data_IF_011959868913
#
_entry.id   IF_011959868913
#
_cell.length_a   1.000
_cell.length_b   1.000
_cell.length_c   1.000
_cell.angle_alpha   90.00
_cell.angle_beta   90.00
_cell.angle_gamma   90.00
#
_symmetry.space_group_name_H-M   'P 1'
#
loop_
_entity.id
_entity.type
_entity.pdbx_description
1 polymer ?
#
# COMPACT_ATOMS: atom_id res chain seq x y z
N UNK A 1 10.71 29.21 -10.24
CA UNK A 1 10.49 28.14 -10.50
C UNK A 1 11.19 26.79 -10.10
N UNK A 2 10.66 26.59 -8.95
CA UNK A 2 11.14 25.79 -8.20
C UNK A 2 10.93 24.03 -8.06
N UNK A 3 11.57 23.00 -8.83
CA UNK A 3 11.27 21.85 -9.42
C UNK A 3 10.52 21.07 -8.18
N UNK A 4 9.34 20.61 -8.44
CA UNK A 4 8.64 18.88 -8.16
C UNK A 4 9.91 18.36 -6.73
N UNK A 5 9.93 19.12 -5.79
CA UNK A 5 10.10 18.53 -4.34
C UNK A 5 8.67 17.62 -3.87
N UNK A 6 8.58 16.57 -4.42
CA UNK A 6 8.07 15.46 -4.25
C UNK A 6 8.02 15.16 -2.44
N UNK A 7 9.35 14.87 -2.20
CA UNK A 7 9.91 14.56 -0.96
C UNK A 7 9.41 15.63 0.11
N UNK A 8 9.58 16.62 0.32
CA UNK A 8 9.09 17.46 1.15
C UNK A 8 7.56 17.70 1.74
N UNK A 9 7.27 17.37 0.38
CA UNK A 9 5.28 17.75 0.20
C UNK A 9 4.37 16.13 0.65
N UNK A 10 5.32 15.12 0.58
CA UNK A 10 5.07 14.16 1.60
C UNK A 10 4.74 14.14 3.01
N UNK A 11 5.72 15.05 3.29
CA UNK A 11 6.22 15.00 4.98
C UNK A 11 5.81 16.14 5.83
N UNK A 12 5.18 16.86 4.45
CA UNK A 12 4.57 18.67 5.47
C UNK A 12 3.50 18.51 5.40
N UNK A 13 2.48 17.53 4.60
CA UNK A 13 1.24 17.45 4.45
C UNK A 13 0.33 16.73 5.48
N UNK A 14 -0.28 17.85 6.35
CA UNK A 14 -1.17 17.02 7.88
C UNK A 14 -2.24 16.10 7.27
N UNK A 15 -2.35 16.29 5.68
CA UNK A 15 -3.65 14.92 5.46
C UNK A 15 -2.70 13.79 5.32
N UNK A 16 -1.69 13.63 4.78
CA UNK A 16 -0.30 12.24 4.63
C UNK A 16 -0.51 11.98 6.21
N UNK A 17 -0.05 12.44 7.55
CA UNK A 17 0.14 12.85 8.71
C UNK A 17 -1.27 11.61 9.52
N UNK A 18 -2.68 12.78 9.00
CA UNK A 18 -3.84 12.22 9.54
C UNK A 18 -4.09 10.87 8.96
N UNK A 19 -3.81 10.15 7.65
CA UNK A 19 -3.78 9.21 6.88
C UNK A 19 -2.68 8.14 7.70
N UNK A 20 -1.29 8.58 7.71
CA UNK A 20 -0.58 7.51 8.66
C UNK A 20 -1.31 7.56 9.85
N UNK A 21 -1.36 8.68 10.67
CA UNK A 21 -2.03 8.20 12.10
C UNK A 21 -3.23 7.56 12.06
N UNK A 22 -4.39 7.76 11.43
CA UNK A 22 -5.70 6.72 11.22
C UNK A 22 -5.35 4.85 10.74
N UNK A 23 -4.50 5.22 10.35
CA UNK A 23 -4.14 3.51 10.06
C UNK A 23 -3.73 3.20 11.51
N UNK A 24 -2.02 3.85 11.82
CA UNK A 24 -1.82 3.51 12.74
C UNK A 24 -2.85 3.04 13.93
N UNK A 25 -3.81 4.02 14.12
CA UNK A 25 -4.87 3.53 15.12
C UNK A 25 -5.75 2.53 14.48
N UNK A 26 -6.42 2.16 13.48
CA UNK A 26 -7.19 1.10 12.92
C UNK A 26 -5.88 -0.50 12.99
N UNK A 27 -4.79 -0.24 12.54
CA UNK A 27 -3.93 -1.34 12.88
C UNK A 27 -4.04 -1.73 15.00
N UNK A 28 -3.87 -0.95 15.25
CA UNK A 28 -4.02 -0.78 16.76
C UNK A 28 -5.32 -1.83 17.53
N UNK A 29 -6.16 -0.97 16.48
CA UNK A 29 -7.71 -1.44 16.96
C UNK A 29 -8.36 -2.68 16.34
N UNK A 30 -7.78 -3.36 15.53
CA UNK A 30 -7.79 -4.34 14.37
C UNK A 30 -8.06 -5.80 15.17
N UNK A 31 -9.67 -5.99 15.21
CA UNK A 31 -9.76 -7.53 15.86
C UNK A 31 -9.51 -8.66 14.65
N UNK A 32 -9.27 -8.14 13.62
CA UNK A 32 -8.42 -9.02 12.66
C UNK A 32 -7.05 -9.75 12.67
N UNK A 33 -6.54 -8.40 13.97
CA UNK A 33 -5.03 -8.84 14.57
C UNK A 33 -5.31 -9.94 15.51
N UNK A 34 -6.28 -10.13 15.91
CA UNK A 34 -6.28 -11.10 17.20
C UNK A 34 -6.42 -12.43 16.84
N UNK A 35 -6.75 -12.80 15.32
CA UNK A 35 -6.23 -14.00 15.03
C UNK A 35 -5.24 -14.38 14.34
N UNK A 36 -4.22 -15.05 14.56
CA UNK A 36 -2.83 -15.36 14.56
C UNK A 36 -2.57 -15.41 12.72
N UNK A 37 -3.47 -16.10 12.64
CA UNK A 37 -2.93 -16.25 10.49
C UNK A 37 -3.16 -15.23 9.98
N UNK A 38 -4.23 -14.32 9.90
CA UNK A 38 -4.47 -13.06 9.71
C UNK A 38 -3.27 -12.16 9.78
N UNK A 39 -2.82 -11.68 11.37
CA UNK A 39 -1.96 -10.87 11.87
C UNK A 39 -0.38 -11.46 11.18
N UNK A 40 -0.31 -12.86 11.21
CA UNK A 40 0.88 -13.42 10.78
C UNK A 40 1.09 -12.77 8.78
N UNK A 41 -0.30 -13.21 8.32
CA UNK A 41 -0.02 -12.83 6.73
C UNK A 41 0.05 -11.17 6.29
N UNK A 42 -0.88 -10.30 7.25
CA UNK A 42 -0.65 -9.04 7.10
C UNK A 42 1.14 -8.61 7.90
N UNK A 43 1.21 -8.96 8.64
CA UNK A 43 3.54 -8.30 9.01
C UNK A 43 3.76 -8.65 7.86
N UNK A 44 3.55 -10.08 7.27
CA UNK A 44 4.40 -10.43 6.41
C UNK A 44 4.33 -9.56 5.11
N UNK A 45 3.18 -9.31 4.70
CA UNK A 45 2.97 -8.28 3.71
C UNK A 45 3.63 -6.90 3.75
N UNK A 46 3.61 -6.46 5.13
CA UNK A 46 3.93 -5.04 6.02
C UNK A 46 5.60 -4.85 5.48
N UNK A 47 6.58 -5.91 5.52
CA UNK A 47 7.95 -6.19 4.92
C UNK A 47 7.41 -5.84 3.29
N UNK A 48 8.25 -4.81 3.23
CA UNK A 48 8.36 -4.50 1.66
C UNK A 48 9.21 -4.93 0.81
N UNK A 49 10.51 -5.72 1.35
CA UNK A 49 11.19 -6.07 0.68
C UNK A 49 10.64 -7.86 0.72
N UNK A 50 9.83 -7.93 -0.39
CA UNK A 50 9.18 -8.76 -1.00
C UNK A 50 10.04 -9.96 -1.90
N UNK A 51 11.36 -10.29 -1.10
CA UNK A 51 12.16 -11.67 -1.60
C UNK A 51 11.51 -13.00 -1.96
N UNK A 52 12.19 -13.33 -2.32
CA UNK A 52 11.52 -14.73 -2.78
C UNK A 52 11.08 -15.81 -1.84
N UNK A 53 12.00 -15.73 -0.83
CA UNK A 53 11.75 -16.27 0.69
C UNK A 53 10.66 -15.30 1.48
N UNK A 54 10.44 -14.08 1.67
CA UNK A 54 9.34 -13.58 1.41
C UNK A 54 7.75 -13.64 1.19
N UNK A 55 7.95 -14.03 -0.18
CA UNK A 55 6.85 -14.53 -0.92
C UNK A 55 6.38 -16.24 -0.55
N UNK A 56 7.43 -17.04 -0.54
CA UNK A 56 7.22 -18.73 0.10
C UNK A 56 6.39 -18.50 1.39
N UNK A 57 7.38 -17.12 2.42
CA UNK A 57 6.60 -17.06 3.92
C UNK A 57 5.36 -16.87 3.38
N UNK A 58 4.36 -15.65 2.78
CA UNK A 58 3.50 -15.29 3.08
C UNK A 58 2.19 -15.91 2.03
N UNK A 59 2.44 -17.00 1.00
CA UNK A 59 2.30 -18.23 0.34
C UNK A 59 1.41 -19.46 1.37
N UNK A 60 2.61 -19.59 2.01
CA UNK A 60 1.92 -20.54 4.01
C UNK A 60 1.48 -20.33 4.47
N UNK A 61 1.10 -19.13 4.08
CA UNK A 61 0.00 -18.56 5.17
C UNK A 61 -1.61 -19.16 5.17
N UNK A 62 -2.24 -20.06 5.77
CA UNK A 62 -3.24 -20.27 5.57
C UNK A 62 -4.18 -19.10 5.63
N UNK A 63 -4.56 -17.97 5.59
CA UNK A 63 -4.85 -16.34 6.02
C UNK A 63 -4.74 -16.04 3.80
N UNK A 64 -3.84 -16.92 3.76
CA UNK A 64 -3.16 -16.17 2.04
C UNK A 64 -4.50 -17.19 0.77
N UNK A 65 -4.58 -18.29 1.42
CA UNK A 65 -5.33 -18.89 1.10
C UNK A 65 -7.12 -18.81 0.82
N UNK A 66 -6.97 -17.78 2.40
CA UNK A 66 -8.95 -17.07 2.06
C UNK A 66 -9.03 -15.90 1.05
N UNK A 67 -7.40 -15.58 0.73
CA UNK A 67 -7.67 -14.12 -0.17
C UNK A 67 -8.57 -14.06 -1.59
N UNK A 68 -9.29 -13.10 -1.79
CA UNK A 68 -9.95 -13.52 -3.01
C UNK A 68 -8.78 -13.13 -4.51
N UNK A 69 -8.70 -14.31 -5.34
CA UNK A 69 -7.88 -13.97 -6.69
C UNK A 69 -7.37 -12.78 -7.02
N UNK A 70 -7.90 -11.72 -7.42
CA UNK A 70 -7.24 -10.25 -7.29
C UNK A 70 -6.42 -9.96 -6.61
N UNK A 71 -6.61 -10.17 -5.38
CA UNK A 71 -5.76 -9.38 -3.88
C UNK A 71 -4.46 -10.99 -4.19
N UNK A 72 -4.39 -12.24 -4.21
CA UNK A 72 -3.33 -13.03 -4.65
C UNK A 72 -2.67 -12.34 -5.44
N UNK A 73 -3.14 -12.29 -6.65
CA UNK A 73 -2.47 -11.99 -8.16
C UNK A 73 -1.84 -10.44 -7.62
N UNK A 74 -2.62 -9.69 -7.53
CA UNK A 74 -1.88 -8.32 -6.79
C UNK A 74 -0.41 -8.40 -5.96
N UNK A 75 -0.74 -8.76 -4.70
CA UNK A 75 0.53 -9.39 -4.45
C UNK A 75 1.65 -10.23 -5.17
N UNK A 76 1.32 -10.67 -5.89
CA UNK A 76 2.67 -11.45 -6.95
C UNK A 76 2.83 -10.51 -7.93
N UNK A 77 2.13 -9.64 -8.19
CA UNK A 77 2.32 -8.30 -8.79
C UNK A 77 3.27 -7.57 -8.28
N UNK A 78 3.14 -7.34 -7.16
CA UNK A 78 3.89 -6.00 -6.38
C UNK A 78 5.50 -6.79 -5.90
N UNK A 79 5.51 -8.47 -5.29
CA UNK A 79 6.19 -9.25 -5.22
C UNK A 79 7.41 -9.20 -6.64
N UNK A 80 6.61 -9.09 -7.70
CA UNK A 80 7.78 -9.09 -8.70
C UNK A 80 7.99 -7.83 -9.16
N UNK A 81 7.31 -6.46 -8.93
CA UNK A 81 8.21 -5.65 -9.38
C UNK A 81 9.10 -5.43 -8.32
N UNK A 82 9.47 -5.46 -6.97
CA UNK A 82 10.39 -5.57 -5.83
C UNK A 82 11.62 -6.25 -6.55
N UNK A 83 11.59 -7.24 -6.70
CA UNK A 83 12.58 -8.19 -7.29
C UNK A 83 13.13 -8.03 -8.22
N UNK A 84 12.45 -8.05 -9.29
CA UNK A 84 12.99 -7.24 -10.62
C UNK A 84 12.70 -6.32 -11.86
N UNK A 85 11.55 -5.71 -10.84
CA UNK A 85 11.08 -4.31 -11.36
C UNK A 85 9.95 -4.42 -12.56
N UNK A 86 9.75 -5.24 -12.57
CA UNK A 86 8.27 -5.51 -13.50
C UNK A 86 7.25 -4.58 -12.73
N UNK A 87 6.92 -3.94 -13.59
CA UNK A 87 5.97 -2.96 -13.30
C UNK A 87 4.68 -3.57 -13.53
N UNK A 88 3.60 -3.40 -12.25
CA UNK A 88 1.98 -4.39 -12.07
C UNK A 88 0.92 -3.80 -13.37
N UNK A 89 0.60 -5.04 -14.01
CA UNK A 89 -0.46 -4.72 -15.45
C UNK A 89 -1.32 -3.55 -15.05
N UNK A 90 -1.97 -3.12 -15.55
CA UNK A 90 -2.79 -1.40 -15.54
C UNK A 90 -3.95 -1.95 -14.80
N UNK A 91 -4.60 -3.37 -14.44
CA UNK A 91 -5.47 -3.80 -13.90
C UNK A 91 -5.67 -3.33 -12.43
N UNK A 92 -4.29 -3.02 -11.86
CA UNK A 92 -3.37 -3.09 -10.91
C UNK A 92 -2.96 -1.26 -10.45
N UNK A 93 -2.77 -0.87 -11.47
CA UNK A 93 -2.07 0.22 -11.43
C UNK A 93 -2.21 1.19 -12.90
N UNK A 94 -2.35 2.41 -12.86
CA UNK A 94 -3.04 3.34 -14.02
C UNK A 94 -1.63 3.13 -14.56
N UNK A 95 -1.01 2.76 -15.74
CA UNK A 95 0.24 2.85 -16.57
C UNK A 95 0.33 4.72 -16.86
N UNK A 96 -0.71 5.76 -16.92
CA UNK A 96 -1.06 6.86 -17.12
C UNK A 96 -0.32 7.51 -15.91
N UNK A 97 0.02 8.64 -16.38
CA UNK A 97 0.89 9.73 -15.22
C UNK A 97 -0.37 9.84 -14.56
N UNK A 98 0.06 10.42 -13.56
CA UNK A 98 -1.37 11.18 -12.77
C UNK A 98 -1.22 12.94 -12.90
N UNK A 99 -2.28 13.37 -13.38
CA UNK A 99 -2.05 14.87 -14.10
C UNK A 99 -1.32 15.45 -12.62
N UNK A 100 -0.68 17.02 -13.04
CA UNK A 100 -0.14 17.58 -12.15
C UNK A 100 -1.63 18.05 -11.58
N UNK A 101 -0.62 18.23 -10.12
CA UNK A 101 -1.33 18.90 -9.01
C UNK A 101 -0.79 20.12 -9.22
N UNK A 102 -1.61 20.95 -9.47
CA UNK A 102 -1.65 22.54 -9.50
C UNK A 102 -2.59 23.33 -7.97
N UNK A 103 -3.57 22.37 -7.20
CA UNK A 103 -3.86 22.98 -6.27
C UNK A 103 -4.20 21.79 -5.42
N UNK A 104 -3.41 21.98 -3.95
CA UNK A 104 -4.20 21.09 -2.72
C UNK A 104 -5.20 21.52 -1.81
N UNK A 105 -5.53 22.81 -2.04
CA UNK A 105 -6.64 23.24 -1.59
C UNK A 105 -8.02 22.79 -1.43
N UNK A 106 -8.75 22.06 -0.77
CA UNK A 106 -9.95 21.72 -1.09
C UNK A 106 -10.82 22.95 -1.02
N UNK A 107 -11.56 23.38 -2.53
CA UNK A 107 -12.10 24.56 -2.92
C UNK A 107 -13.29 23.98 -1.02
N UNK A 108 -13.68 25.31 -0.65
CA UNK A 108 -14.18 25.11 0.82
C UNK A 108 -16.06 25.79 -0.09
N UNK A 109 -17.05 24.41 -0.02
CA UNK A 109 -18.09 25.24 -0.31
C UNK A 109 -18.90 25.04 0.75
N UNK A 110 -18.77 26.30 0.94
CA UNK A 110 -20.11 27.21 2.27
C UNK A 110 -20.70 28.05 1.01
N UNK A 111 -21.40 27.27 0.58
CA UNK A 111 -22.70 28.33 0.05
C UNK A 111 -23.57 28.68 1.22
#
# INVERSE_FOLDING_TARGET
>A
MEANNYHSGVLLSSENHRWVTAMDVAIGQAVTLDDPDWRRLLLLMADWKMTPDAMDKIAKCNAYGRLETHTREFIDACAKYYQNGSFPAEKFVPLTLPPLVTSELKVDKRA
#
